data_IF_985790386748
#
_entry.id   IF_985790386748
#
_cell.length_a   1.000
_cell.length_b   1.000
_cell.length_c   1.000
_cell.angle_alpha   90.00
_cell.angle_beta   90.00
_cell.angle_gamma   90.00
#
_symmetry.space_group_name_H-M   'P 1'
#
loop_
_entity.id
_entity.type
_entity.pdbx_description
1 polymer ?
#
# COMPACT_ATOMS: atom_id res chain seq x y z
N UNK A 1 7.08 0.39 2.80
CA UNK A 1 7.99 -0.54 2.35
C UNK A 1 8.31 -1.90 2.75
N UNK A 2 8.33 -2.48 4.42
CA UNK A 2 8.24 -3.84 4.48
C UNK A 2 7.64 -4.95 3.87
N UNK A 3 6.89 -4.52 3.98
CA UNK A 3 5.44 -5.63 2.76
C UNK A 3 5.84 -5.35 1.25
N UNK A 4 6.97 -4.91 0.87
CA UNK A 4 7.24 -4.70 -0.69
C UNK A 4 8.75 -5.51 -0.24
N UNK A 5 9.67 -5.42 0.61
CA UNK A 5 10.90 -6.14 1.17
C UNK A 5 10.19 -7.68 1.28
N UNK A 6 9.46 -7.73 2.13
CA UNK A 6 9.11 -9.42 2.10
C UNK A 6 8.32 -10.17 0.73
N UNK A 7 7.67 -9.34 0.24
CA UNK A 7 7.48 -9.90 -0.95
C UNK A 7 8.18 -9.69 -2.33
N UNK A 8 9.26 -9.38 -2.11
CA UNK A 8 10.55 -9.30 -3.31
C UNK A 8 10.39 -8.29 -4.00
N UNK A 9 9.31 -7.38 -3.76
CA UNK A 9 9.08 -5.62 -4.99
C UNK A 9 9.56 -5.04 -4.19
N UNK A 10 10.25 -4.78 -3.48
CA UNK A 10 10.82 -3.24 -3.21
C UNK A 10 11.68 -2.40 -4.33
N UNK A 11 12.06 -3.07 -5.10
CA UNK A 11 12.65 -2.57 -6.20
C UNK A 11 11.54 -1.71 -7.12
N UNK A 12 10.67 -2.40 -6.98
CA UNK A 12 9.32 -1.43 -7.90
C UNK A 12 8.60 -0.54 -6.98
N UNK A 13 8.17 -0.58 -5.71
CA UNK A 13 7.59 -0.13 -4.87
C UNK A 13 7.62 0.31 -3.20
N UNK A 14 6.98 1.14 -2.60
CA UNK A 14 7.10 1.07 -1.41
C UNK A 14 7.57 1.85 -0.33
N UNK A 15 8.42 2.61 -1.74
CA UNK A 15 8.90 4.14 -0.89
C UNK A 15 8.74 5.15 -1.90
N UNK A 16 9.58 6.44 -1.76
CA UNK A 16 9.43 7.42 -2.64
C UNK A 16 10.86 7.71 -3.16
N UNK A 17 11.10 7.16 -3.87
CA UNK A 17 12.72 6.74 -4.15
C UNK A 17 13.47 7.02 -5.68
N UNK A 18 14.18 7.50 -6.19
CA UNK A 18 14.26 7.51 -7.46
C UNK A 18 14.61 6.21 -7.79
N UNK A 19 14.10 5.76 -9.71
CA UNK A 19 14.23 4.25 -9.78
C UNK A 19 12.95 3.63 -9.62
N UNK A 20 12.38 3.92 -8.70
CA UNK A 20 11.30 3.27 -8.40
C UNK A 20 9.82 3.86 -9.06
N UNK A 21 8.84 3.02 -9.23
CA UNK A 21 7.60 3.26 -10.08
C UNK A 21 6.66 4.71 -9.30
N UNK A 22 6.06 5.24 -9.51
CA UNK A 22 5.31 6.57 -9.11
C UNK A 22 4.36 6.24 -8.65
N UNK A 23 4.51 5.79 -7.82
CA UNK A 23 2.98 5.01 -6.94
C UNK A 23 2.85 6.20 -5.76
N UNK A 24 2.26 6.50 -5.87
CA UNK A 24 1.81 8.07 -4.64
C UNK A 24 0.82 8.50 -4.51
N UNK A 25 0.39 8.87 -3.08
CA UNK A 25 -1.07 9.07 -2.50
C UNK A 25 -0.11 10.76 -1.84
N UNK A 26 -1.65 11.12 -2.13
CA UNK A 26 -1.35 12.53 -1.89
C UNK A 26 -2.85 12.53 -0.89
N UNK A 27 -2.43 13.53 0.20
CA UNK A 27 -3.20 13.71 1.44
C UNK A 27 -3.42 15.39 1.90
N UNK A 28 -4.59 16.06 2.13
CA UNK A 28 -4.68 16.60 2.96
C UNK A 28 -4.22 16.77 4.28
N UNK A 29 -3.20 17.14 5.23
CA UNK A 29 -2.73 16.68 6.20
C UNK A 29 -3.83 16.82 7.38
N UNK A 30 -5.19 17.16 7.67
CA UNK A 30 -6.26 16.86 8.53
C UNK A 30 -6.87 15.71 7.83
N UNK A 31 -6.44 14.96 6.32
CA UNK A 31 -7.36 13.54 6.50
C UNK A 31 -6.48 12.74 6.05
N UNK A 32 -5.00 12.84 6.59
CA UNK A 32 -4.05 11.93 6.48
C UNK A 32 -4.32 10.96 6.99
N UNK A 33 -3.71 10.01 6.14
CA UNK A 33 -4.26 8.32 6.83
C UNK A 33 -5.69 7.94 6.68
N UNK A 34 -6.88 8.77 6.59
CA UNK A 34 -8.29 8.68 6.78
C UNK A 34 -8.76 8.35 4.96
N UNK A 35 -8.50 9.45 4.38
CA UNK A 35 -9.01 9.91 2.78
C UNK A 35 -8.01 10.50 2.24
N UNK A 36 -7.56 9.85 1.30
CA UNK A 36 -6.27 10.51 0.42
C UNK A 36 -7.69 11.73 -0.32
N UNK A 37 -6.52 12.67 -1.00
CA UNK A 37 -7.00 13.83 -1.66
C UNK A 37 -6.94 13.21 -3.40
N UNK A 38 -5.72 12.42 -3.51
CA UNK A 38 -5.99 11.93 -4.88
C UNK A 38 -4.64 10.54 -4.83
N UNK A 39 -4.61 9.82 -5.58
CA UNK A 39 -3.81 8.43 -5.40
C UNK A 39 -3.17 8.91 -7.46
N UNK A 40 -1.89 8.49 -7.64
CA UNK A 40 -1.06 8.13 -8.81
C UNK A 40 -0.88 6.83 -8.54
N UNK A 41 -1.03 6.09 -9.93
CA UNK A 41 -0.21 5.28 -10.35
C UNK A 41 0.39 4.87 -11.72
N UNK A 42 1.78 4.99 -11.43
CA UNK A 42 2.45 4.91 -12.28
C UNK A 42 2.60 6.12 -13.05
N UNK A 43 2.64 7.36 -12.56
CA UNK A 43 2.60 9.03 -12.80
C UNK A 43 1.44 8.93 -13.40
N UNK A 44 0.43 8.64 -13.39
CA UNK A 44 -1.08 9.18 -14.00
C UNK A 44 -1.98 9.18 -12.90
N UNK A 45 -3.07 9.56 -12.51
CA UNK A 45 -3.74 10.11 -11.81
C UNK A 45 -4.68 8.84 -11.91
N UNK A 46 -5.23 7.65 -10.60
CA UNK A 46 -5.92 6.52 -11.20
C UNK A 46 -7.00 6.97 -10.08
N UNK A 47 -7.33 7.77 -9.54
CA UNK A 47 -8.69 7.91 -8.44
C UNK A 47 -8.33 9.38 -7.31
N UNK A 48 -9.44 10.40 -7.36
CA UNK A 48 -9.34 11.58 -6.48
C UNK A 48 -10.42 12.00 -6.08
N UNK A 49 -10.35 12.65 -4.90
CA UNK A 49 -11.94 13.60 -4.48
C UNK A 49 -12.37 14.59 -5.31
N UNK A 50 -13.36 13.96 -5.68
CA UNK A 50 -14.15 15.23 -6.81
C UNK A 50 -15.24 15.33 -6.91
N UNK A 51 -15.28 16.29 -7.18
CA UNK A 51 -17.07 16.94 -6.71
C UNK A 51 -17.70 16.78 -7.91
N UNK A 52 -19.02 17.53 -8.43
CA UNK A 52 -19.82 17.14 -9.14
C UNK A 52 -19.36 17.81 -10.62
N UNK A 53 -19.48 16.50 -11.33
CA UNK A 53 -18.76 16.63 -12.61
C UNK A 53 -20.04 18.24 -13.34
N UNK A 54 -20.90 18.10 -13.62
CA UNK A 54 -21.90 19.23 -14.03
C UNK A 54 -21.34 20.61 -13.73
N UNK A 55 -20.48 20.64 -12.47
CA UNK A 55 -20.39 22.33 -11.77
C UNK A 55 -19.19 22.99 -12.77
N UNK A 56 -19.19 23.96 -12.35
CA UNK A 56 -18.30 25.10 -12.92
C UNK A 56 -16.99 24.87 -12.95
N UNK A 57 -16.76 24.22 -11.76
CA UNK A 57 -14.96 23.59 -10.94
C UNK A 57 -14.88 22.28 -10.58
N UNK A 58 -13.86 21.63 -9.67
CA UNK A 58 -14.30 20.60 -9.26
C UNK A 58 -14.70 20.21 -7.95
N UNK A 59 -14.70 21.15 -7.06
CA UNK A 59 -14.69 21.45 -6.00
C UNK A 59 -16.07 21.44 -5.22
N UNK A 60 -17.20 21.56 -6.12
CA UNK A 60 -18.95 22.00 -6.03
C UNK A 60 -19.33 20.47 -5.39
N UNK A 61 -19.89 20.48 -4.33
CA UNK A 61 -20.27 18.96 -3.68
C UNK A 61 -21.20 18.46 -4.72
N UNK A 62 -21.72 17.41 -4.68
CA UNK A 62 -21.31 16.12 -3.92
C UNK A 62 -19.34 15.83 -3.97
N UNK A 63 -18.50 16.23 -2.74
CA UNK A 63 -17.03 15.47 -3.01
C UNK A 63 -17.22 13.98 -2.72
N UNK A 64 -16.59 12.71 -3.61
CA UNK A 64 -16.10 12.05 -2.90
C UNK A 64 -15.17 11.26 -4.20
N UNK A 65 -14.32 10.12 -3.83
CA UNK A 65 -13.52 9.41 -4.12
C UNK A 65 -14.41 8.61 -6.18
N UNK A 66 -13.91 9.49 -6.75
CA UNK A 66 -13.97 8.84 -8.00
C UNK A 66 -12.82 8.48 -9.47
N UNK A 67 -12.63 7.71 -9.87
CA UNK A 67 -11.95 6.76 -10.68
C UNK A 67 -11.08 8.34 -12.03
N UNK A 68 -10.14 8.21 -11.89
CA UNK A 68 -9.51 9.37 -12.91
C UNK A 68 -9.39 8.43 -14.20
N UNK A 69 -8.46 9.41 -15.41
CA UNK A 69 -8.24 8.68 -16.63
C UNK A 69 -7.29 7.62 -16.60
N UNK A 70 -6.47 7.35 -15.40
CA UNK A 70 -5.73 5.75 -15.21
C UNK A 70 -6.83 5.02 -15.07
N UNK A 71 -7.53 4.71 -14.39
CA UNK A 71 -8.68 3.77 -14.71
C UNK A 71 -9.45 3.12 -15.33
N UNK A 72 -8.78 4.06 -16.98
CA UNK A 72 -10.04 3.56 -17.81
C UNK A 72 -9.09 3.01 -19.55
N UNK A 73 -9.49 2.55 -19.81
CA UNK A 73 -9.36 1.84 -21.21
C UNK A 73 -7.83 1.32 -21.32
N UNK A 74 -6.62 1.78 -22.13
CA UNK A 74 -5.95 1.14 -22.19
C UNK A 74 -4.56 1.74 -21.09
N UNK A 75 -5.02 2.98 -20.40
CA UNK A 75 -4.14 3.29 -19.63
C UNK A 75 -4.60 3.00 -18.51
N UNK A 76 -5.29 2.02 -17.96
CA UNK A 76 -5.46 1.12 -17.00
C UNK A 76 -4.22 0.24 -16.73
N UNK A 77 -3.74 -0.67 -18.50
CA UNK A 77 -3.26 -1.44 -18.86
C UNK A 77 -1.62 -0.77 -18.60
N UNK A 78 -1.33 0.32 -18.94
CA UNK A 78 -0.15 0.69 -18.38
C UNK A 78 0.52 1.38 -17.37
N UNK A 79 -0.44 1.78 -16.33
CA UNK A 79 -0.36 1.87 -15.00
C UNK A 79 -0.45 1.16 -14.20
N UNK A 80 -0.99 -0.18 -14.70
CA UNK A 80 -0.69 -1.50 -13.35
C UNK A 80 0.33 -1.89 -13.57
N UNK A 81 1.31 -3.40 -12.33
CA UNK A 81 1.72 -4.06 -12.38
C UNK A 81 1.03 -5.00 -12.40
N UNK A 82 1.26 -6.55 -12.38
CA UNK A 82 1.00 -7.95 -12.52
C UNK A 82 2.57 -8.41 -11.92
N UNK A 83 2.51 -8.68 -10.66
CA UNK A 83 4.03 -9.45 -9.77
C UNK A 83 3.79 -11.21 -10.24
N UNK A 84 4.87 -11.80 -10.59
CA UNK A 84 4.77 -13.21 -11.18
C UNK A 84 5.90 -13.70 -10.69
N UNK A 85 6.11 -14.86 -10.73
CA UNK A 85 7.36 -15.95 -10.24
C UNK A 85 8.45 -15.62 -11.05
N UNK A 86 9.84 -15.80 -11.00
CA UNK A 86 10.56 -15.50 -12.05
C UNK A 86 10.90 -16.37 -12.77
N UNK A 87 10.27 -17.69 -13.09
CA UNK A 87 9.87 -19.11 -13.41
C UNK A 87 8.45 -18.77 -14.69
N UNK A 88 7.70 -18.10 -14.00
CA UNK A 88 6.51 -17.71 -14.93
C UNK A 88 6.91 -16.55 -15.77
N UNK A 89 7.40 -15.14 -15.30
CA UNK A 89 8.01 -14.55 -16.36
C UNK A 89 9.27 -14.70 -17.58
N UNK A 90 10.12 -16.19 -17.03
CA UNK A 90 10.61 -16.68 -18.02
C UNK A 90 10.12 -16.98 -19.04
N UNK A 91 9.08 -17.89 -18.44
CA UNK A 91 8.04 -18.70 -19.41
C UNK A 91 7.14 -17.87 -20.67
N UNK A 92 7.52 -16.73 -20.21
CA UNK A 92 6.83 -16.12 -21.16
C UNK A 92 5.00 -16.00 -20.89
N UNK A 93 4.68 -16.10 -19.55
CA UNK A 93 3.45 -15.93 -19.46
C UNK A 93 2.38 -14.90 -19.82
N UNK A 94 2.99 -13.33 -19.90
CA UNK A 94 2.75 -12.41 -20.46
C UNK A 94 2.19 -12.30 -22.00
N UNK A 95 2.65 -13.04 -22.96
CA UNK A 95 2.64 -13.31 -24.71
C UNK A 95 1.44 -14.35 -24.49
N UNK A 96 1.68 -15.47 -24.00
CA UNK A 96 0.93 -16.98 -23.69
C UNK A 96 -0.79 -16.34 -23.23
N UNK A 97 -0.28 -15.68 -22.68
CA UNK A 97 -2.25 -15.37 -21.74
C UNK A 97 -2.90 -14.22 -22.42
N UNK A 98 -1.80 -13.34 -23.46
CA UNK A 98 -2.10 -11.81 -24.00
C UNK A 98 -2.34 -10.85 -22.61
N UNK A 99 -1.16 -10.88 -21.73
CA UNK A 99 -1.38 -10.50 -20.76
C UNK A 99 -1.10 -8.66 -21.06
N UNK A 100 -2.24 -7.62 -20.83
CA UNK A 100 -1.83 -6.58 -21.37
C UNK A 100 -0.95 -5.38 -20.23
N UNK A 101 -1.36 -5.96 -18.95
CA UNK A 101 -0.26 -5.06 -17.97
C UNK A 101 1.21 -5.36 -18.06
N UNK A 102 1.59 -4.45 -17.15
CA UNK A 102 3.12 -4.78 -17.29
C UNK A 102 3.81 -5.94 -16.37
N UNK A 103 4.16 -6.96 -16.91
CA UNK A 103 4.64 -7.65 -16.17
C UNK A 103 5.68 -8.11 -15.32
N UNK A 104 6.04 -8.22 -14.01
CA UNK A 104 7.19 -8.48 -13.64
C UNK A 104 7.34 -9.30 -12.57
N UNK A 105 9.17 -9.65 -12.11
CA UNK A 105 8.94 -10.86 -11.43
C UNK A 105 9.39 -10.47 -10.55
N UNK A 106 8.78 -11.36 -9.19
CA UNK A 106 9.18 -11.28 -7.81
C UNK A 106 10.97 -11.64 -7.48
N UNK A 107 11.45 -11.03 -6.66
CA UNK A 107 12.96 -11.06 -6.53
C UNK A 107 13.16 -11.14 -5.07
N UNK A 108 14.53 -11.58 -4.62
CA UNK A 108 15.07 -11.66 -3.24
C UNK A 108 14.11 -12.22 -2.17
N UNK A 109 12.92 -12.69 -1.93
CA UNK A 109 12.44 -13.02 -1.10
C UNK A 109 12.72 -14.39 -0.27
N UNK A 110 13.98 -14.57 -0.35
CA UNK A 110 14.23 -16.12 0.32
C UNK A 110 15.75 -15.60 1.16
N UNK A 111 16.12 -14.23 0.55
CA UNK A 111 17.66 -13.96 1.66
C UNK A 111 17.43 -12.88 2.94
N UNK A 112 15.64 -12.64 2.50
CA UNK A 112 15.39 -11.40 3.77
C UNK A 112 14.84 -12.09 4.69
N UNK A 113 15.37 -11.34 5.92
CA UNK A 113 14.60 -11.64 7.41
C UNK A 113 14.02 -11.14 7.92
N UNK A 114 14.31 -10.62 9.31
CA UNK A 114 13.74 -9.52 10.41
C UNK A 114 14.85 -8.56 10.24
N UNK A 115 15.91 -8.40 10.12
CA UNK A 115 16.87 -7.23 10.22
C UNK A 115 16.88 -6.47 9.25
N UNK A 116 16.23 -6.70 7.44
CA UNK A 116 15.67 -6.43 6.61
C UNK A 116 14.92 -5.51 6.94
N UNK A 117 14.19 -5.79 7.69
CA UNK A 117 13.17 -4.40 7.70
C UNK A 117 12.96 -3.36 8.68
N UNK A 118 12.79 -2.24 7.45
CA UNK A 118 12.98 -0.73 7.83
C UNK A 118 12.24 -0.50 9.43
N UNK A 119 13.14 -0.18 10.50
CA UNK A 119 12.57 0.53 12.07
C UNK A 119 11.99 -0.01 12.61
N UNK A 120 12.08 -1.36 11.69
CA UNK A 120 11.15 -2.75 12.69
C UNK A 120 12.07 -4.35 12.84
N UNK A 121 13.69 -3.94 12.89
CA UNK A 121 14.86 -5.04 13.11
C UNK A 121 14.62 -6.03 14.54
N UNK A 122 13.96 -5.31 15.58
CA UNK A 122 13.84 -5.85 16.65
C UNK A 122 13.74 -7.38 16.54
N UNK A 123 14.55 -8.24 17.36
CA UNK A 123 14.36 -9.74 17.40
C UNK A 123 14.46 -10.20 18.97
N UNK A 124 13.76 -9.39 19.84
CA UNK A 124 13.94 -9.86 21.39
C UNK A 124 13.55 -11.05 21.75
N UNK A 125 13.45 -11.95 23.42
CA UNK A 125 13.20 -12.71 23.52
C UNK A 125 12.00 -12.56 23.59
N UNK A 126 10.99 -13.62 23.14
CA UNK A 126 9.35 -13.04 23.88
C UNK A 126 9.15 -14.71 24.28
N UNK A 127 8.52 -14.25 25.76
CA UNK A 127 7.50 -15.16 26.56
C UNK A 127 6.26 -15.19 26.45
N UNK A 128 5.52 -16.17 26.28
CA UNK A 128 3.94 -16.39 26.84
C UNK A 128 4.02 -17.06 27.52
N UNK A 129 3.30 -16.73 28.79
CA UNK A 129 2.56 -17.78 30.19
C UNK A 129 1.63 -18.32 29.89
N UNK A 130 1.61 -19.82 29.75
CA UNK A 130 1.20 -21.25 29.09
C UNK A 130 -0.54 -20.44 30.02
N UNK A 131 -0.76 -20.46 30.85
CA UNK A 131 -1.86 -20.86 31.95
C UNK A 131 -2.46 -19.12 31.91
N UNK A 132 -2.44 -17.88 31.55
CA UNK A 132 -2.31 -16.63 32.04
C UNK A 132 -2.22 -16.04 30.86
N UNK A 133 -1.68 -16.26 29.70
CA UNK A 133 -1.58 -15.77 28.06
C UNK A 133 -0.76 -14.67 28.80
N UNK A 134 -0.29 -13.74 29.98
CA UNK A 134 0.62 -13.01 29.94
C UNK A 134 2.20 -12.85 28.99
N UNK A 135 2.20 -11.55 27.95
CA UNK A 135 3.25 -11.67 27.40
C UNK A 135 4.62 -10.88 27.85
N UNK A 136 5.46 -11.30 27.68
CA UNK A 136 7.11 -10.95 28.31
C UNK A 136 8.30 -11.01 27.26
N UNK A 137 8.67 -9.21 27.31
CA UNK A 137 10.13 -8.64 26.00
C UNK A 137 11.12 -8.53 26.56
N UNK A 138 12.17 -9.34 26.72
CA UNK A 138 13.47 -9.29 27.56
C UNK A 138 13.00 -9.34 29.18
N UNK A 139 12.00 -10.30 29.68
CA UNK A 139 11.78 -10.24 31.00
C UNK A 139 10.83 -9.45 31.44
N UNK A 140 10.58 -8.02 30.71
CA UNK A 140 9.21 -7.41 30.93
C UNK A 140 8.05 -7.65 30.78
N UNK A 141 7.08 -7.88 31.31
CA UNK A 141 5.75 -7.99 31.44
C UNK A 141 5.24 -6.65 30.82
N UNK A 142 4.63 -7.48 29.15
CA UNK A 142 4.00 -6.43 28.18
C UNK A 142 2.81 -6.03 27.98
N UNK A 143 2.15 -5.33 28.06
CA UNK A 143 0.57 -4.89 27.65
C UNK A 143 -0.15 -3.26 27.68
N UNK A 144 -1.43 -3.19 26.86
CA UNK A 144 -1.64 -1.70 26.61
C UNK A 144 -3.49 -2.08 27.32
N UNK A 145 -4.10 -0.97 27.74
CA UNK A 145 -5.71 -1.05 28.18
C UNK A 145 -6.24 -0.73 26.89
N UNK A 146 -7.52 -1.23 26.84
CA UNK A 146 -7.76 -0.68 25.58
C UNK A 146 -8.55 0.42 26.11
N UNK A 147 -8.63 1.37 24.39
CA UNK A 147 -9.30 2.96 24.62
C UNK A 147 -10.29 2.59 23.94
N UNK A 148 -11.35 3.71 24.84
CA UNK A 148 -12.86 3.71 24.68
C UNK A 148 -13.04 4.29 23.33
N UNK A 149 -12.23 5.32 22.82
CA UNK A 149 -12.09 6.31 21.28
C UNK A 149 -10.85 6.32 20.63
N UNK A 150 -11.13 6.31 19.60
CA UNK A 150 -9.67 6.75 18.51
C UNK A 150 -10.09 7.50 18.09
N UNK A 151 -8.70 8.53 17.53
CA UNK A 151 -8.62 9.62 16.50
C UNK A 151 -9.18 8.98 15.11
N UNK A 152 -8.91 9.61 13.88
CA UNK A 152 -9.30 9.07 12.45
C UNK A 152 -10.71 8.16 12.48
N UNK A 153 -11.49 8.27 13.38
CA UNK A 153 -12.67 7.33 13.75
C UNK A 153 -14.04 8.34 13.03
N UNK A 154 -14.85 8.50 13.96
CA UNK A 154 -16.55 9.77 14.07
C UNK A 154 -16.42 10.62 13.04
N UNK A 155 -15.10 11.70 13.88
CA UNK A 155 -14.98 12.41 12.37
C UNK A 155 -15.51 12.90 11.16
N UNK A 156 -14.76 11.64 10.85
CA UNK A 156 -14.06 11.87 9.00
C UNK A 156 -15.46 10.61 8.38
N UNK A 157 -16.10 10.00 9.17
CA UNK A 157 -17.12 9.07 8.13
C UNK A 157 -18.45 9.41 8.81
N UNK A 158 -19.30 9.44 7.78
CA UNK A 158 -20.82 9.05 8.26
C UNK A 158 -21.46 7.69 8.92
N UNK A 159 -20.57 6.88 8.41
CA UNK A 159 -21.12 5.74 9.03
C UNK A 159 -20.05 4.91 8.95
#
# INVERSE_FOLDING_TARGET
INPAVAQGIANYVGSIEGGKVADLVIYDPKYFGVKPFLVIKAGMIVNAQMGDPNASIATPQPVYMRPQFASFGRALSKSCFTFVSQAGYDAGIAERYGLERQVVPVQNCRQTGKKDMRRNEATPEIKVDADTYQVYVDGQKVGSEPMATLPMTQRYFLF
#
